data_IF_630353045622
#
_entry.id   IF_630353045622
#
_cell.length_a   1.000
_cell.length_b   1.000
_cell.length_c   1.000
_cell.angle_alpha   90.00
_cell.angle_beta   90.00
_cell.angle_gamma   90.00
#
_symmetry.space_group_name_H-M   'P 1'
#
loop_
_entity.id
_entity.type
_entity.pdbx_description
1 polymer ?
#
# COMPACT_ATOMS: atom_id res chain seq x y z
N UNK A 1 13.05 15.40 9.95
CA UNK A 1 11.64 16.08 10.25
C UNK A 1 10.29 14.64 10.04
N UNK A 2 10.35 14.37 10.72
CA UNK A 2 8.99 12.99 10.47
C UNK A 2 7.77 14.13 10.89
N UNK A 3 7.29 13.97 9.40
CA UNK A 3 5.64 14.87 8.99
C UNK A 3 5.49 13.88 7.93
N UNK A 4 3.82 14.02 7.93
CA UNK A 4 3.60 13.62 6.95
C UNK A 4 3.46 13.87 5.68
N UNK A 5 4.17 13.90 4.27
CA UNK A 5 4.48 14.31 3.61
C UNK A 5 3.24 14.43 2.49
N UNK A 6 2.15 15.11 2.08
CA UNK A 6 1.13 14.91 0.65
C UNK A 6 2.01 15.25 -0.33
N UNK A 7 1.52 14.17 -1.88
CA UNK A 7 2.87 14.59 -2.62
C UNK A 7 2.15 14.03 -3.74
N UNK A 8 2.09 15.16 -4.81
CA UNK A 8 0.84 15.02 -6.04
C UNK A 8 2.24 14.10 -6.97
N UNK A 9 1.12 12.83 -7.53
CA UNK A 9 2.10 12.18 -8.35
C UNK A 9 1.64 12.48 -9.80
N UNK A 10 2.00 12.73 -11.02
CA UNK A 10 1.52 12.53 -12.26
C UNK A 10 1.87 11.52 -13.07
N UNK A 11 0.55 11.15 -14.13
CA UNK A 11 0.94 9.56 -14.88
C UNK A 11 2.06 9.22 -15.46
N UNK A 12 2.28 8.45 -14.76
CA UNK A 12 4.31 7.87 -15.05
C UNK A 12 5.28 8.30 -13.76
N UNK A 13 4.65 9.03 -13.17
CA UNK A 13 5.60 9.34 -12.23
C UNK A 13 5.61 8.06 -10.74
N UNK A 14 6.37 7.89 -9.86
CA UNK A 14 6.55 7.36 -8.82
C UNK A 14 7.20 7.83 -7.58
N UNK A 15 6.55 7.08 -6.53
CA UNK A 15 6.75 7.64 -5.08
C UNK A 15 8.19 6.59 -4.90
N UNK A 16 8.85 6.62 -4.13
CA UNK A 16 9.78 5.75 -4.01
C UNK A 16 10.74 6.16 -2.24
N UNK A 17 10.46 5.52 -1.25
CA UNK A 17 10.84 6.02 -0.35
C UNK A 17 12.03 4.60 0.63
N UNK A 18 12.89 4.63 1.23
CA UNK A 18 13.47 3.38 2.00
C UNK A 18 12.49 3.02 3.06
N UNK A 19 12.40 1.87 3.45
CA UNK A 19 11.14 0.82 4.10
C UNK A 19 12.01 0.91 5.39
N UNK A 20 11.09 2.00 6.43
CA UNK A 20 11.11 2.38 7.69
C UNK A 20 10.59 1.59 8.92
N UNK A 21 11.07 1.34 10.01
CA UNK A 21 10.27 0.68 10.77
C UNK A 21 9.74 1.91 11.90
N UNK A 22 8.34 1.36 12.32
CA UNK A 22 7.83 2.40 13.03
C UNK A 22 6.95 0.82 13.93
N UNK A 23 6.23 2.02 15.12
CA UNK A 23 5.60 0.97 16.10
C UNK A 23 3.93 0.48 15.91
N UNK A 24 3.81 1.64 14.75
CA UNK A 24 2.38 1.00 14.54
C UNK A 24 2.51 0.70 13.03
N UNK A 25 3.13 0.51 11.86
CA UNK A 25 3.83 0.24 11.47
C UNK A 25 3.75 1.23 10.38
N UNK A 26 3.90 1.21 9.17
CA UNK A 26 3.70 2.93 7.98
C UNK A 26 2.67 2.37 6.91
N UNK A 27 1.84 3.37 6.97
CA UNK A 27 0.68 3.36 6.35
C UNK A 27 0.60 4.47 5.18
N UNK A 28 0.80 4.18 3.43
CA UNK A 28 0.65 5.15 2.33
C UNK A 28 -0.66 5.25 2.19
N UNK A 29 -1.48 6.30 2.09
CA UNK A 29 -2.75 6.84 2.00
C UNK A 29 -3.04 7.19 0.69
N UNK A 30 -3.74 6.73 -0.40
CA UNK A 30 -3.78 7.31 -1.83
C UNK A 30 -4.91 7.88 -2.05
N UNK A 31 -5.49 8.60 -2.83
CA UNK A 31 -6.68 9.49 -3.68
C UNK A 31 -6.21 9.97 -4.86
N UNK A 32 -7.22 9.82 -5.00
CA UNK A 32 -7.02 10.57 -7.11
C UNK A 32 -7.64 12.11 -6.75
N UNK A 33 -8.24 12.28 -5.71
CA UNK A 33 -8.69 14.01 -5.17
C UNK A 33 -7.78 14.50 -4.82
N UNK A 34 -8.15 16.00 -5.65
CA UNK A 34 -7.03 16.99 -5.29
C UNK A 34 -7.64 17.43 -3.43
N UNK A 35 -6.55 17.20 -3.08
CA UNK A 35 -6.38 17.68 -1.28
C UNK A 35 -7.31 16.51 -0.55
N UNK A 36 -7.79 15.61 -1.36
CA UNK A 36 -8.50 14.00 -1.01
C UNK A 36 -7.96 13.57 0.50
N UNK A 37 -6.97 13.97 1.32
CA UNK A 37 -6.78 13.75 2.81
C UNK A 37 -7.49 14.28 3.12
N UNK A 38 -7.42 15.75 3.12
CA UNK A 38 -7.92 17.03 3.62
C UNK A 38 -8.99 17.08 3.89
N UNK A 39 -9.94 15.82 3.06
CA UNK A 39 -11.74 16.72 2.96
C UNK A 39 -12.02 15.13 3.14
N UNK A 40 -11.84 14.34 3.92
CA UNK A 40 -12.23 13.15 3.88
C UNK A 40 -12.47 12.00 2.65
N UNK A 41 -11.95 12.41 1.30
CA UNK A 41 -12.21 11.97 0.17
C UNK A 41 -11.65 10.18 0.44
N UNK A 42 -12.40 9.38 -0.74
CA UNK A 42 -11.97 8.27 -0.23
C UNK A 42 -10.43 7.68 -0.75
N UNK A 43 -9.76 6.60 0.43
CA UNK A 43 -8.69 6.49 0.23
C UNK A 43 -8.35 5.20 0.16
N UNK A 44 -7.28 4.65 -0.88
CA UNK A 44 -6.45 3.57 -0.96
C UNK A 44 -5.55 3.63 0.55
N UNK A 45 -5.12 2.31 1.16
CA UNK A 45 -4.26 2.52 2.30
C UNK A 45 -3.32 1.56 1.72
N UNK A 46 -1.70 1.50 1.52
CA UNK A 46 -1.17 0.48 1.41
C UNK A 46 -0.26 0.73 2.97
N UNK A 47 -0.38 -0.72 3.31
CA UNK A 47 0.10 -0.55 5.23
C UNK A 47 1.08 -1.91 5.00
N UNK A 48 2.08 -1.53 5.77
CA UNK A 48 3.05 -2.73 6.30
C UNK A 48 3.98 -1.97 7.46
N UNK A 49 4.56 -3.51 8.10
CA UNK A 49 4.90 -3.24 9.52
C UNK A 49 5.77 -4.31 9.59
N UNK A 50 6.95 -4.25 10.57
CA UNK A 50 7.90 -5.55 10.74
C UNK A 50 7.28 -6.49 11.86
N UNK A 51 7.44 -7.43 11.64
CA UNK A 51 7.55 -8.52 12.55
C UNK A 51 8.84 -9.44 12.74
N UNK A 52 10.01 -9.07 13.51
CA UNK A 52 11.47 -9.61 13.45
C UNK A 52 11.85 -9.36 12.62
N UNK A 53 12.33 -10.33 11.81
CA UNK A 53 12.90 -10.48 10.05
C UNK A 53 12.06 -10.61 9.16
N UNK A 54 10.52 -10.66 9.15
CA UNK A 54 9.47 -10.53 8.33
C UNK A 54 8.92 -9.18 8.06
N UNK A 55 8.49 -8.92 7.03
CA UNK A 55 8.00 -7.67 6.34
C UNK A 55 6.27 -8.07 5.54
N UNK A 56 5.36 -7.38 6.96
CA UNK A 56 3.49 -7.73 6.66
C UNK A 56 3.38 -6.50 5.98
N UNK A 57 2.48 -6.81 4.64
CA UNK A 57 1.70 -6.22 4.08
C UNK A 57 0.52 -6.29 3.63
N UNK A 58 -0.33 -4.96 3.43
CA UNK A 58 -1.84 -5.11 3.53
C UNK A 58 -1.99 -3.67 2.59
N UNK A 59 -3.63 -3.86 1.50
CA UNK A 59 -3.77 -3.24 1.02
C UNK A 59 -5.35 -3.16 1.37
N UNK A 60 -6.14 -2.18 1.90
CA UNK A 60 -7.15 -1.77 2.38
C UNK A 60 -8.65 -0.29 1.74
N UNK A 61 -9.26 -0.31 1.62
CA UNK A 61 -10.36 0.63 0.96
C UNK A 61 -11.24 1.28 2.45
N UNK A 62 -10.73 0.98 3.36
CA UNK A 62 -11.79 1.24 4.82
C UNK A 62 -13.21 2.23 4.64
N UNK A 63 -11.90 3.72 3.41
CA UNK A 63 -12.67 5.00 3.86
C UNK A 63 -12.91 5.17 2.36
N UNK A 64 -13.80 4.51 1.63
CA UNK A 64 -14.37 4.15 0.39
C UNK A 64 -13.03 3.95 -0.87
N UNK A 65 -13.21 3.89 -2.37
CA UNK A 65 -12.79 3.32 -2.98
C UNK A 65 -12.70 4.25 -4.39
N UNK A 66 -10.86 5.02 -3.86
CA UNK A 66 -10.57 5.83 -5.01
C UNK A 66 -10.68 5.47 -6.03
N UNK A 67 -9.89 3.87 -6.35
CA UNK A 67 -9.05 3.71 -7.94
C UNK A 67 -10.34 2.60 -8.20
N UNK A 68 -11.20 2.53 -8.33
CA UNK A 68 -12.79 2.08 -8.97
C UNK A 68 -12.57 2.21 -10.06
N UNK A 69 -12.86 0.75 -10.62
CA UNK A 69 -12.45 0.53 -12.72
C UNK A 69 -10.86 0.70 -12.51
N UNK A 70 -10.14 0.71 -12.26
CA UNK A 70 -8.44 0.43 -12.18
C UNK A 70 -7.90 -0.74 -11.60
N UNK A 71 -7.07 -1.27 -12.05
CA UNK A 71 -6.44 -2.59 -11.56
C UNK A 71 -5.26 -2.26 -10.73
N UNK A 72 -4.74 -2.65 -9.35
CA UNK A 72 -4.29 -2.14 -8.29
C UNK A 72 -3.34 -3.29 -7.96
N UNK A 73 -2.32 -3.81 -7.95
CA UNK A 73 -1.15 -4.52 -7.97
C UNK A 73 -0.06 -4.42 -6.42
N UNK A 74 0.09 -5.01 -5.44
CA UNK A 74 0.58 -4.70 -4.34
C UNK A 74 1.52 -6.13 -4.45
N UNK A 75 3.33 -5.53 -5.04
CA UNK A 75 4.00 -7.08 -5.73
C UNK A 75 4.77 -6.39 -4.67
N UNK A 76 5.83 -7.77 -4.31
CA UNK A 76 7.04 -7.40 -3.56
C UNK A 76 8.29 -7.42 -4.78
N UNK A 77 9.43 -7.06 -4.45
CA UNK A 77 9.86 -6.35 -5.74
C UNK A 77 11.22 -7.84 -5.17
N UNK A 78 11.63 -9.31 -5.85
CA UNK A 78 12.19 -9.79 -5.50
C UNK A 78 11.85 -10.84 -4.12
N UNK A 79 10.11 -11.55 -4.53
CA UNK A 79 9.96 -12.17 -3.75
C UNK A 79 10.76 -12.94 -2.76
N UNK A 80 10.53 -13.14 -1.02
CA UNK A 80 11.59 -14.12 -0.43
C UNK A 80 10.61 -14.81 0.66
N UNK A 81 10.38 -16.48 0.44
CA UNK A 81 9.71 -16.86 1.13
C UNK A 81 8.26 -17.29 0.61
N UNK A 82 7.49 -18.53 1.38
CA UNK A 82 6.60 -19.02 1.05
C UNK A 82 5.23 -18.16 1.27
N UNK A 83 5.23 -17.26 2.10
CA UNK A 83 4.17 -16.18 1.80
C UNK A 83 4.04 -14.97 1.48
N UNK A 84 5.33 -14.78 0.69
CA UNK A 84 5.86 -13.58 -0.38
C UNK A 84 5.10 -13.41 -1.54
N UNK A 85 3.57 -12.74 -1.89
CA UNK A 85 3.07 -13.33 -2.99
C UNK A 85 2.01 -11.76 -3.02
N UNK A 86 1.87 -11.32 -4.75
CA UNK A 86 1.38 -10.40 -4.72
C UNK A 86 -0.31 -10.56 -4.09
N UNK A 87 -0.87 -9.29 -3.91
CA UNK A 87 -2.09 -8.61 -4.04
C UNK A 87 -2.72 -7.91 -5.31
N UNK A 88 -4.00 -8.36 -5.56
CA UNK A 88 -4.47 -7.89 -7.68
C UNK A 88 -5.83 -8.06 -6.74
N UNK A 89 -6.02 -6.47 -7.04
CA UNK A 89 -7.24 -7.06 -7.40
C UNK A 89 -7.54 -5.41 -8.65
N UNK A 90 -8.51 -6.35 -9.51
CA UNK A 90 -8.63 -6.16 -10.84
C UNK A 90 -9.92 -5.13 -11.03
N UNK A 91 -10.30 -4.57 -10.27
CA UNK A 91 -11.14 -3.53 -9.99
C UNK A 91 -10.97 -2.44 -9.36
N UNK A 92 -9.87 -2.30 -8.65
CA UNK A 92 -9.73 -1.07 -7.48
C UNK A 92 -9.79 -1.52 -6.18
N UNK A 93 -11.06 -2.84 -5.99
CA UNK A 93 -11.58 -3.38 -4.99
C UNK A 93 -10.68 -4.46 -4.51
N UNK A 94 -10.84 -5.34 -3.45
CA UNK A 94 -11.01 -6.34 -2.79
C UNK A 94 -11.72 -7.36 -3.40
N UNK A 95 -11.71 -8.55 -4.27
CA UNK A 95 -12.81 -9.20 -4.66
C UNK A 95 -13.52 -9.80 -3.51
N UNK A 96 -14.24 -10.41 -3.38
CA UNK A 96 -15.53 -10.40 -2.13
C UNK A 96 -15.09 -9.97 -0.89
N UNK A 97 -14.90 -8.86 -0.84
CA UNK A 97 -14.57 -7.84 0.25
C UNK A 97 -13.41 -8.27 1.03
N UNK A 98 -12.33 -9.41 0.52
CA UNK A 98 -11.22 -10.14 1.29
C UNK A 98 -9.78 -9.68 1.11
N UNK A 99 -9.82 -8.97 2.19
CA UNK A 99 -8.16 -8.22 2.71
C UNK A 99 -7.03 -9.61 2.94
N UNK A 100 -5.88 -9.90 2.42
CA UNK A 100 -4.78 -10.55 2.54
C UNK A 100 -3.84 -9.45 3.17
N UNK A 101 -3.39 -9.85 4.66
CA UNK A 101 -2.00 -10.25 4.91
C UNK A 101 -1.71 -11.00 4.19
N UNK A 102 -0.18 -10.61 3.31
CA UNK A 102 1.42 -11.46 3.14
C UNK A 102 2.16 -11.14 3.83
N UNK A 103 3.04 -11.67 3.91
CA UNK A 103 4.70 -11.22 5.00
C UNK A 103 5.97 -11.87 3.61
N UNK A 104 6.69 -10.81 3.56
CA UNK A 104 8.16 -11.02 2.51
C UNK A 104 9.09 -11.90 3.82
N UNK A 105 10.46 -12.30 3.60
CA UNK A 105 11.79 -12.26 4.49
C UNK A 105 12.14 -11.04 4.24
N UNK A 106 13.31 -10.38 4.80
CA UNK A 106 13.87 -8.97 5.40
C UNK A 106 14.61 -9.16 3.83
N UNK A 107 14.64 -7.19 3.46
CA UNK A 107 15.13 -6.61 2.36
C UNK A 107 14.26 -6.89 1.38
N UNK A 108 13.04 -6.86 1.24
CA UNK A 108 12.39 -7.22 0.38
C UNK A 108 11.64 -6.26 0.42
N UNK A 109 11.70 -5.64 -1.60
CA UNK A 109 11.06 -4.25 -1.60
C UNK A 109 9.04 -4.59 -1.90
N UNK A 110 8.12 -3.25 -1.49
CA UNK A 110 7.41 -3.24 -1.64
C UNK A 110 6.77 -2.51 -3.01
N UNK A 111 5.91 -2.92 -3.97
CA UNK A 111 5.58 -1.64 -5.29
C UNK A 111 4.06 -2.02 -5.39
N UNK A 112 3.39 -0.67 -5.38
CA UNK A 112 1.95 -0.76 -5.61
C UNK A 112 2.09 0.30 -7.25
#
# INVERSE_FOLDING_TARGET
>A
PYGSQNLILTPGTHYIEHIRRSIDGVDLKITITPDGLLNCAPQTHFHYNWHGDEIYYVIYNSYGDPLDGHSVVLAPVQPKGPHCKHITWFNGFPRRSRTYLYKCGDNSDLAL
#
